data_IF_602119806191
#
_entry.id   IF_602119806191
#
_cell.length_a   1.000
_cell.length_b   1.000
_cell.length_c   1.000
_cell.angle_alpha   90.00
_cell.angle_beta   90.00
_cell.angle_gamma   90.00
#
_symmetry.space_group_name_H-M   'P 1'
#
loop_
_entity.id
_entity.type
_entity.pdbx_description
1 polymer ?
#
# COMPACT_ATOMS: atom_id res chain seq x y z
N UNK A 1 -26.06 3.31 -55.61
CA UNK A 1 -24.57 3.25 -55.14
C UNK A 1 -24.22 5.09 -55.16
N UNK A 2 -24.34 5.63 -53.92
CA UNK A 2 -23.39 7.01 -53.83
C UNK A 2 -23.90 7.72 -52.36
N UNK A 3 -24.34 7.27 -51.66
CA UNK A 3 -24.13 7.82 -50.02
C UNK A 3 -23.83 7.13 -48.79
N UNK A 4 -22.58 6.12 -49.21
CA UNK A 4 -21.57 5.33 -48.30
C UNK A 4 -20.19 5.74 -47.92
N UNK A 5 -19.92 7.02 -48.64
CA UNK A 5 -18.28 7.60 -48.24
C UNK A 5 -18.34 8.56 -47.22
N UNK A 6 -19.71 9.13 -47.00
CA UNK A 6 -19.71 10.42 -45.57
C UNK A 6 -20.08 10.15 -44.51
N UNK A 7 -20.02 9.15 -44.09
CA UNK A 7 -20.60 8.53 -42.72
C UNK A 7 -18.92 8.14 -41.62
N UNK A 8 -18.33 7.74 -42.12
CA UNK A 8 -16.61 7.09 -41.69
C UNK A 8 -15.42 8.08 -41.06
N UNK A 9 -15.95 9.60 -41.79
CA UNK A 9 -15.08 10.27 -40.75
C UNK A 9 -15.48 11.06 -39.87
N UNK A 10 -16.40 10.95 -38.71
CA UNK A 10 -17.09 11.54 -37.88
C UNK A 10 -17.64 10.72 -36.57
N UNK A 11 -16.83 10.16 -36.08
CA UNK A 11 -16.78 9.14 -34.74
C UNK A 11 -15.85 9.13 -33.93
N UNK A 12 -15.06 9.92 -34.50
CA UNK A 12 -13.02 10.36 -33.75
C UNK A 12 -12.98 11.35 -32.52
N UNK A 13 -14.18 11.59 -32.14
CA UNK A 13 -13.95 12.85 -31.38
C UNK A 13 -15.07 13.40 -30.59
N UNK A 14 -15.31 12.38 -29.69
CA UNK A 14 -15.82 12.31 -28.13
C UNK A 14 -15.61 11.68 -27.35
N UNK A 15 -14.52 12.29 -27.10
CA UNK A 15 -14.01 12.71 -25.47
C UNK A 15 -14.01 11.36 -24.59
N UNK A 16 -12.94 10.87 -24.38
CA UNK A 16 -12.15 11.04 -23.24
C UNK A 16 -12.52 11.96 -22.09
N UNK A 17 -13.10 11.25 -20.96
CA UNK A 17 -13.62 11.87 -20.55
C UNK A 17 -14.55 10.57 -20.00
N UNK A 18 -13.75 10.36 -18.27
CA UNK A 18 -14.26 9.76 -16.91
C UNK A 18 -13.47 8.55 -16.72
N UNK A 19 -12.55 7.52 -16.38
CA UNK A 19 -12.73 7.98 -15.15
C UNK A 19 -11.09 7.62 -14.99
N UNK A 20 -9.81 8.81 -14.70
CA UNK A 20 -8.75 9.05 -14.12
C UNK A 20 -9.17 8.87 -12.37
N UNK A 21 -8.93 7.46 -11.92
CA UNK A 21 -9.00 7.22 -10.91
C UNK A 21 -8.00 8.03 -10.09
N UNK A 22 -8.71 9.00 -9.40
CA UNK A 22 -7.94 10.35 -8.27
C UNK A 22 -7.42 9.12 -7.56
N UNK A 23 -6.00 8.99 -7.60
CA UNK A 23 -4.17 8.87 -6.72
C UNK A 23 -4.83 9.74 -5.26
N UNK A 24 -5.79 9.48 -4.46
CA UNK A 24 -5.90 10.96 -3.76
C UNK A 24 -3.93 10.70 -3.06
N UNK A 25 -3.05 11.80 -3.17
CA UNK A 25 -2.00 12.18 -3.28
C UNK A 25 -1.99 12.07 -1.76
N UNK A 26 -2.09 11.24 -0.94
CA UNK A 26 -1.85 11.29 0.74
C UNK A 26 -0.73 11.87 0.85
N UNK A 27 -0.80 13.00 1.58
CA UNK A 27 0.54 13.47 2.20
C UNK A 27 1.54 12.80 1.97
N UNK A 28 2.48 12.74 1.13
CA UNK A 28 3.36 12.03 1.39
C UNK A 28 4.71 11.86 2.27
N UNK A 29 4.17 10.98 2.49
CA UNK A 29 5.87 10.70 4.41
C UNK A 29 6.66 9.87 3.46
N UNK A 30 8.21 10.71 2.77
CA UNK A 30 8.83 9.79 2.47
C UNK A 30 9.28 8.81 3.26
N UNK A 31 9.58 8.30 4.60
CA UNK A 31 9.40 6.88 5.77
C UNK A 31 8.40 6.16 5.41
N UNK A 32 7.04 6.48 5.09
CA UNK A 32 6.18 5.50 4.95
C UNK A 32 5.92 4.94 3.68
N UNK A 33 5.96 5.99 2.89
CA UNK A 33 6.65 4.93 1.33
C UNK A 33 7.77 4.09 1.04
N UNK A 34 8.85 4.62 1.69
CA UNK A 34 9.98 3.64 1.78
C UNK A 34 9.56 2.58 2.16
N UNK A 35 8.83 2.25 3.16
CA UNK A 35 9.01 0.96 4.37
C UNK A 35 7.21 0.41 3.41
N UNK A 36 6.44 0.53 2.78
CA UNK A 36 5.80 0.01 2.02
C UNK A 36 6.73 -0.53 1.03
N UNK A 37 7.56 0.26 0.31
CA UNK A 37 8.12 -0.39 -0.96
C UNK A 37 9.08 -1.83 -0.25
N UNK A 38 9.51 -1.70 0.88
CA UNK A 38 10.44 -2.81 1.46
C UNK A 38 9.81 -3.44 1.45
N UNK A 39 8.44 -3.63 1.95
CA UNK A 39 7.18 -4.40 3.01
C UNK A 39 6.79 -5.42 1.51
N UNK A 40 6.76 -4.58 0.33
CA UNK A 40 6.39 -5.40 -0.98
C UNK A 40 7.56 -5.82 -1.66
N UNK A 41 8.82 -5.34 -1.65
CA UNK A 41 9.90 -6.09 -1.93
C UNK A 41 10.35 -7.51 -0.61
N UNK A 42 9.94 -7.42 0.52
CA UNK A 42 10.10 -8.57 1.44
C UNK A 42 9.22 -10.16 0.79
N UNK A 43 8.11 -9.65 0.64
CA UNK A 43 7.41 -10.88 -0.13
C UNK A 43 8.11 -11.64 -1.33
N UNK A 44 8.55 -10.81 -2.22
CA UNK A 44 9.87 -11.50 -3.52
C UNK A 44 10.90 -12.27 -2.79
N UNK A 45 11.60 -11.24 -1.73
CA UNK A 45 13.23 -11.58 -1.38
C UNK A 45 13.21 -12.85 -0.96
N UNK A 46 14.26 -13.72 -1.71
CA UNK A 46 15.05 -14.51 -0.68
C UNK A 46 15.64 -14.50 0.61
N UNK A 47 15.89 -13.37 0.98
CA UNK A 47 15.86 -13.19 2.35
C UNK A 47 15.22 -11.81 2.44
N UNK A 48 14.09 -12.00 3.37
CA UNK A 48 13.24 -11.18 4.04
C UNK A 48 13.37 -10.35 5.12
N UNK A 49 14.67 -10.88 5.49
CA UNK A 49 14.96 -10.19 7.06
C UNK A 49 15.24 -8.75 6.98
N UNK A 50 16.07 -8.63 6.37
CA UNK A 50 16.81 -7.37 6.01
C UNK A 50 15.63 -6.06 5.73
N UNK A 51 15.13 -6.15 4.67
CA UNK A 51 13.70 -5.82 4.52
C UNK A 51 12.39 -5.39 5.57
N UNK A 52 12.39 -6.24 6.34
CA UNK A 52 11.40 -6.61 7.24
C UNK A 52 11.85 -5.46 8.56
N UNK A 53 13.45 -5.89 8.84
CA UNK A 53 13.96 -4.60 9.54
C UNK A 53 13.84 -3.12 9.50
N UNK A 54 14.53 -3.38 7.72
CA UNK A 54 14.26 -1.30 7.56
C UNK A 54 13.10 -1.01 7.31
N UNK A 55 11.68 -1.73 7.14
CA UNK A 55 10.63 -1.06 7.12
C UNK A 55 10.31 -0.86 8.41
N UNK A 56 10.19 -1.84 9.84
CA UNK A 56 9.98 -1.51 11.06
C UNK A 56 10.57 -0.65 11.30
N UNK A 57 12.08 -0.03 10.97
CA UNK A 57 12.78 1.24 11.43
C UNK A 57 12.39 2.67 11.11
N UNK A 58 12.05 2.27 9.97
CA UNK A 58 11.50 3.95 9.27
C UNK A 58 9.93 4.04 9.89
N UNK A 59 9.43 3.25 9.98
CA UNK A 59 7.93 3.44 10.57
C UNK A 59 8.18 3.72 12.03
N UNK A 60 9.09 3.28 12.50
CA UNK A 60 9.39 3.78 14.30
C UNK A 60 10.28 5.53 14.06
N UNK A 61 10.74 5.39 12.79
CA UNK A 61 10.96 7.32 12.81
C UNK A 61 10.19 7.99 12.24
N UNK A 62 9.67 7.54 11.71
CA UNK A 62 8.20 8.40 10.87
C UNK A 62 7.63 9.26 11.54
N UNK A 63 7.98 10.56 11.89
CA UNK A 63 8.05 11.66 12.87
C UNK A 63 6.63 12.25 12.91
N UNK A 64 5.56 12.27 12.10
CA UNK A 64 4.36 12.50 11.97
C UNK A 64 3.86 11.76 11.04
N UNK A 65 2.44 11.46 10.98
CA UNK A 65 1.51 11.06 9.77
C UNK A 65 1.01 9.99 9.77
N UNK A 66 0.24 8.98 11.08
CA UNK A 66 -0.60 8.56 12.00
C UNK A 66 -1.19 8.46 12.63
N UNK A 67 -2.26 9.08 12.91
CA UNK A 67 -2.82 9.14 14.01
C UNK A 67 -2.45 9.02 15.37
N UNK A 68 -1.84 8.79 15.96
CA UNK A 68 -0.97 8.54 17.40
C UNK A 68 -0.66 6.90 17.77
N UNK A 69 -1.50 6.27 17.07
CA UNK A 69 -2.16 4.62 17.51
C UNK A 69 -1.98 3.64 16.23
N UNK A 70 -1.32 3.41 14.90
CA UNK A 70 -1.53 3.32 13.70
C UNK A 70 0.18 2.36 13.40
N UNK A 71 0.61 3.26 14.15
CA UNK A 71 2.16 3.18 13.88
C UNK A 71 2.83 1.53 14.53
N UNK A 72 2.12 1.52 15.72
CA UNK A 72 2.05 0.39 16.95
C UNK A 72 1.65 -0.84 16.21
N UNK A 73 0.51 -0.85 15.49
CA UNK A 73 -0.51 -1.58 15.15
C UNK A 73 0.42 -2.29 13.64
N UNK A 74 0.85 -1.37 13.01
CA UNK A 74 1.94 -1.78 11.58
C UNK A 74 3.19 -2.48 12.64
N UNK A 75 3.42 -1.76 13.32
CA UNK A 75 5.02 -2.64 13.80
C UNK A 75 4.95 -3.95 14.33
N UNK A 76 3.53 -4.30 15.20
CA UNK A 76 3.10 -5.78 15.35
C UNK A 76 3.03 -6.08 14.44
N UNK A 77 2.59 -5.98 13.33
CA UNK A 77 2.29 -6.81 12.44
C UNK A 77 3.76 -6.99 11.96
N UNK A 78 4.60 -6.24 11.35
CA UNK A 78 6.17 -6.12 10.82
C UNK A 78 7.12 -7.56 11.75
N UNK A 79 6.79 -7.41 13.20
CA UNK A 79 7.07 -8.37 14.56
C UNK A 79 6.34 -9.24 14.02
N UNK A 80 5.30 -9.69 13.81
CA UNK A 80 4.08 -11.14 13.34
C UNK A 80 5.23 -11.42 12.49
N UNK A 81 5.44 -10.93 11.29
CA UNK A 81 5.98 -11.67 9.99
C UNK A 81 7.53 -11.72 10.49
N UNK A 82 8.02 -11.49 10.92
CA UNK A 82 9.48 -12.06 11.63
C UNK A 82 9.50 -12.71 12.02
N UNK A 83 8.39 -12.87 12.88
CA UNK A 83 8.51 -14.39 13.65
C UNK A 83 8.15 -15.53 12.90
N UNK A 84 6.99 -15.23 11.95
CA UNK A 84 6.67 -16.22 10.91
C UNK A 84 7.83 -16.82 10.36
N UNK A 85 9.06 -15.87 9.51
CA UNK A 85 10.07 -15.94 9.06
C UNK A 85 11.16 -16.66 9.84
N UNK A 86 11.10 -16.80 10.87
CA UNK A 86 12.32 -17.58 11.91
C UNK A 86 11.49 -18.64 11.81
N UNK A 87 10.14 -18.57 12.11
CA UNK A 87 9.74 -20.29 11.99
C UNK A 87 9.32 -20.85 11.01
N UNK A 88 9.93 -20.29 9.95
CA UNK A 88 9.82 -20.79 8.37
C UNK A 88 8.65 -20.86 7.44
N UNK A 89 7.34 -20.19 8.49
CA UNK A 89 6.34 -20.03 7.93
C UNK A 89 6.02 -19.36 6.52
N UNK A 90 6.47 -18.62 5.40
CA UNK A 90 6.71 -18.07 4.27
C UNK A 90 5.07 -17.73 4.64
N UNK A 91 4.10 -18.17 4.08
CA UNK A 91 2.80 -18.22 3.60
C UNK A 91 2.12 -16.80 4.55
N UNK A 92 2.46 -17.42 6.22
CA UNK A 92 2.20 -16.54 7.10
C UNK A 92 2.79 -15.15 7.07
N UNK A 93 3.93 -15.02 6.63
CA UNK A 93 4.82 -13.95 7.00
C UNK A 93 4.21 -12.88 5.79
N UNK A 94 4.00 -13.76 4.55
CA UNK A 94 3.23 -12.70 3.64
C UNK A 94 1.89 -12.24 4.14
N UNK A 95 1.21 -12.85 4.96
CA UNK A 95 -0.06 -12.43 5.23
C UNK A 95 0.05 -11.66 6.54
N UNK A 96 0.89 -11.22 7.36
CA UNK A 96 1.05 -10.15 8.31
C UNK A 96 1.84 -8.91 7.57
N UNK A 97 2.91 -9.53 6.54
CA UNK A 97 2.76 -8.33 5.38
C UNK A 97 1.73 -7.56 4.94
N UNK A 98 0.99 -8.23 4.25
CA UNK A 98 -0.26 -7.66 3.96
C UNK A 98 -0.93 -6.44 4.83
N UNK A 99 -1.42 -7.29 6.37
CA UNK A 99 -1.64 -6.71 7.10
C UNK A 99 -1.20 -5.40 7.86
N UNK A 100 0.25 -5.33 7.82
CA UNK A 100 0.98 -4.25 8.03
C UNK A 100 0.34 -3.28 6.98
N UNK A 101 1.06 -3.38 5.27
CA UNK A 101 0.65 -2.57 4.73
C UNK A 101 -1.14 -2.01 4.58
N UNK A 102 -1.68 -2.56 4.76
CA UNK A 102 -3.25 -2.71 4.78
C UNK A 102 -3.44 -1.29 6.21
N UNK A 103 -3.07 -1.77 7.05
CA UNK A 103 -3.38 -0.81 8.48
C UNK A 103 -2.41 0.58 8.08
N UNK A 104 -0.99 0.66 7.09
CA UNK A 104 -0.16 1.92 6.94
C UNK A 104 -1.42 2.36 5.75
N UNK A 105 -2.08 1.86 5.26
CA UNK A 105 -3.31 2.50 4.51
C UNK A 105 -4.54 3.21 4.78
N UNK A 106 -4.77 2.27 6.03
CA UNK A 106 -6.01 2.48 6.70
C UNK A 106 -5.85 3.77 7.68
N UNK A 107 -4.79 4.51 8.27
CA UNK A 107 -4.86 5.64 8.96
C UNK A 107 -5.94 5.91 9.95
N UNK A 108 -6.14 4.75 10.67
CA UNK A 108 -7.40 4.49 11.53
C UNK A 108 -7.92 6.46 12.11
N UNK A 109 -9.09 7.13 11.43
CA UNK A 109 -9.50 7.70 12.89
C UNK A 109 -10.01 6.76 13.97
N UNK A 110 -9.52 6.69 14.63
CA UNK A 110 -10.20 5.70 16.28
C UNK A 110 -11.48 6.77 16.63
N UNK A 111 -11.70 7.88 16.17
CA UNK A 111 -13.55 8.44 16.47
C UNK A 111 -14.79 7.55 16.47
N UNK A 112 -14.38 6.28 15.35
CA UNK A 112 -15.65 5.73 14.73
C UNK A 112 -15.63 4.21 14.85
N UNK A 113 -15.09 3.53 16.28
CA UNK A 113 -15.52 2.61 17.09
C UNK A 113 -16.38 2.71 17.48
N UNK A 114 -18.08 2.14 17.56
CA UNK A 114 -19.30 2.11 18.34
C UNK A 114 -18.70 1.47 19.54
N UNK A 115 -18.94 1.83 20.85
CA UNK A 115 -18.43 1.04 22.05
C UNK A 115 -19.26 -0.11 22.01
#
# INVERSE_FOLDING_TARGET
MKHYLACLLARVACAMLFLGTTTVVRADLPQQRKALDELQAAKKAADPMPLLESAKNRITKANKGNKGGDKEDVIAKINEAIEQLEAGNRSKMEQKINAAIANLHQGKDKSKRPK
#
